data_IF_867385318638
#
_entry.id   IF_867385318638
#
_cell.length_a   1.000
_cell.length_b   1.000
_cell.length_c   1.000
_cell.angle_alpha   90.00
_cell.angle_beta   90.00
_cell.angle_gamma   90.00
#
_symmetry.space_group_name_H-M   'P 1'
#
loop_
_entity.id
_entity.type
_entity.pdbx_description
1 polymer ?
#
# COMPACT_ATOMS: atom_id res chain seq x y z
N UNK A 1 1.10 -19.19 6.60
CA UNK A 1 1.47 -20.49 6.92
C UNK A 1 1.47 -21.55 5.95
N UNK A 2 -0.07 -22.35 6.55
CA UNK A 2 -0.29 -23.60 5.15
C UNK A 2 0.18 -23.34 3.24
N UNK A 3 0.16 -22.12 3.28
CA UNK A 3 0.62 -21.85 1.45
C UNK A 3 2.38 -22.08 1.63
N UNK A 4 2.74 -22.02 2.63
CA UNK A 4 4.31 -21.55 3.04
C UNK A 4 4.72 -23.12 3.14
N UNK A 5 3.86 -24.41 3.97
CA UNK A 5 4.27 -25.25 4.46
C UNK A 5 4.23 -26.49 2.89
N UNK A 6 3.28 -26.18 1.92
CA UNK A 6 3.02 -27.04 0.42
C UNK A 6 4.42 -26.68 -0.51
N UNK A 7 5.12 -25.56 0.04
CA UNK A 7 6.15 -25.39 -1.13
C UNK A 7 7.22 -26.78 -1.07
N UNK A 8 7.93 -26.95 -1.88
CA UNK A 8 8.92 -28.15 -2.04
C UNK A 8 9.77 -27.74 -1.75
N UNK A 9 10.81 -26.60 -1.70
CA UNK A 9 11.87 -26.13 -1.32
C UNK A 9 11.65 -25.76 0.28
N UNK A 10 12.90 -25.97 1.17
CA UNK A 10 12.95 -25.41 1.88
C UNK A 10 12.43 -24.54 2.65
N UNK A 11 12.18 -24.02 3.47
CA UNK A 11 11.38 -22.81 3.63
C UNK A 11 11.83 -22.55 5.50
N UNK A 12 12.75 -21.98 5.73
CA UNK A 12 12.83 -22.08 7.13
C UNK A 12 12.27 -20.59 7.78
N UNK A 13 11.50 -20.38 9.00
CA UNK A 13 10.88 -19.94 9.96
C UNK A 13 11.53 -19.15 10.78
N UNK A 14 12.13 -17.95 10.12
CA UNK A 14 13.47 -16.98 11.22
C UNK A 14 12.81 -16.15 11.93
N UNK A 15 11.34 -15.50 12.18
CA UNK A 15 10.64 -14.66 12.29
C UNK A 15 9.20 -14.44 12.27
N UNK A 16 8.45 -14.99 13.47
CA UNK A 16 6.84 -14.67 13.69
C UNK A 16 6.24 -14.08 15.00
N UNK A 17 5.76 -12.83 14.14
CA UNK A 17 5.74 -11.87 15.23
C UNK A 17 3.95 -11.32 14.49
N UNK A 18 3.26 -12.33 14.60
CA UNK A 18 1.95 -11.75 14.35
C UNK A 18 0.24 -12.14 15.39
N UNK A 19 -0.61 -11.93 15.00
CA UNK A 19 -2.13 -12.04 15.24
C UNK A 19 -1.44 -11.99 17.18
N UNK A 20 -1.42 -12.85 17.99
CA UNK A 20 -1.28 -12.67 19.26
C UNK A 20 -0.26 -12.37 19.67
N UNK A 21 1.13 -12.62 18.95
CA UNK A 21 2.30 -12.42 19.17
C UNK A 21 2.69 -10.78 19.04
N UNK A 22 1.85 -10.18 18.45
CA UNK A 22 1.86 -8.66 17.92
C UNK A 22 1.15 -7.87 18.41
N UNK A 23 -0.12 -8.29 19.44
CA UNK A 23 -0.73 -7.77 20.42
C UNK A 23 -0.52 -7.32 21.28
N UNK A 24 -1.13 -5.73 21.60
CA UNK A 24 -1.31 -4.59 22.59
C UNK A 24 -2.65 -4.26 22.88
N UNK A 25 -3.32 -4.55 24.21
CA UNK A 25 -4.15 -4.30 25.07
C UNK A 25 -3.79 -2.97 25.49
N UNK A 26 -4.38 -1.76 25.29
CA UNK A 26 -4.55 -0.54 25.74
C UNK A 26 -5.88 0.64 25.95
N UNK A 27 -6.18 0.66 27.10
CA UNK A 27 -7.66 1.33 27.20
C UNK A 27 -8.93 0.08 27.20
N UNK A 28 -8.51 -1.06 26.88
CA UNK A 28 -9.66 -1.98 26.70
C UNK A 28 -9.53 -2.32 25.48
N UNK A 29 -8.57 -1.74 24.33
CA UNK A 29 -8.93 -1.72 22.52
C UNK A 29 -7.55 -2.59 22.64
N UNK A 30 -7.46 -3.98 21.79
CA UNK A 30 -6.67 -4.57 21.08
C UNK A 30 -6.05 -3.69 20.41
N UNK A 31 -4.70 -3.83 20.03
CA UNK A 31 -3.85 -2.94 18.74
C UNK A 31 -2.87 -3.88 18.15
N UNK A 32 -2.32 -3.54 17.22
CA UNK A 32 -1.11 -3.93 16.33
C UNK A 32 0.42 -3.30 17.73
N UNK A 33 1.14 -4.09 17.88
CA UNK A 33 2.27 -3.64 18.68
C UNK A 33 3.59 -3.08 17.51
N UNK A 34 3.24 -4.06 16.43
CA UNK A 34 4.11 -3.31 15.16
C UNK A 34 2.84 -3.27 13.90
N UNK A 35 3.45 -2.05 13.75
CA UNK A 35 2.12 -1.58 12.17
C UNK A 35 3.14 -1.12 11.20
N UNK A 36 4.56 -1.76 11.24
CA UNK A 36 5.30 -1.47 10.06
C UNK A 36 7.00 -1.87 10.45
N UNK A 37 7.82 -2.54 9.34
CA UNK A 37 9.20 -2.73 9.78
C UNK A 37 9.85 -2.78 8.30
N UNK A 38 10.96 -2.81 8.47
CA UNK A 38 12.31 -2.05 7.46
C UNK A 38 13.20 -3.76 7.57
N UNK A 39 13.71 -3.65 6.32
CA UNK A 39 14.22 -4.55 6.01
C UNK A 39 16.20 -3.94 5.67
N UNK A 40 16.88 -4.29 5.89
CA UNK A 40 18.34 -3.69 5.40
C UNK A 40 18.85 -4.93 4.48
N UNK A 41 18.43 -4.89 3.16
CA UNK A 41 18.94 -6.19 1.95
C UNK A 41 20.64 -6.67 2.09
N UNK A 42 21.49 -5.55 2.80
CA UNK A 42 22.43 -6.29 2.77
C UNK A 42 22.99 -7.12 3.92
N UNK A 43 21.94 -6.81 4.96
CA UNK A 43 22.74 -7.72 6.15
C UNK A 43 21.67 -8.32 6.43
N UNK A 44 20.30 -8.69 5.87
CA UNK A 44 18.96 -9.35 6.36
C UNK A 44 18.22 -8.67 7.62
N UNK A 45 18.99 -7.87 8.34
CA UNK A 45 18.44 -7.30 9.56
C UNK A 45 16.65 -6.50 9.31
N UNK A 46 16.09 -7.48 10.18
CA UNK A 46 14.61 -6.84 10.36
C UNK A 46 14.55 -5.87 11.67
N UNK A 47 13.34 -4.85 11.53
CA UNK A 47 13.43 -3.89 12.51
C UNK A 47 12.20 -3.11 12.15
N UNK A 48 11.45 -2.72 13.78
CA UNK A 48 10.21 -1.95 13.70
C UNK A 48 10.95 -0.43 13.05
N UNK A 49 9.87 0.06 12.15
CA UNK A 49 9.82 0.94 11.12
C UNK A 49 8.66 2.19 10.37
N UNK A 50 8.64 3.27 10.82
CA UNK A 50 7.95 4.00 10.21
C UNK A 50 8.11 5.02 8.93
N UNK A 51 7.02 4.74 7.67
CA UNK A 51 7.59 5.43 6.83
C UNK A 51 6.60 6.67 6.53
N UNK A 52 6.79 7.53 6.22
CA UNK A 52 6.46 8.99 5.91
C UNK A 52 6.31 9.21 4.61
N UNK A 53 7.73 9.20 3.92
CA UNK A 53 7.51 9.08 2.38
C UNK A 53 7.24 7.80 1.61
N UNK A 54 5.99 7.39 1.39
CA UNK A 54 5.22 6.32 0.75
C UNK A 54 5.25 6.19 -0.73
N UNK A 55 6.11 6.92 -1.92
CA UNK A 55 5.98 7.24 -2.91
C UNK A 55 7.17 6.57 -3.59
N UNK A 56 6.95 6.46 -5.22
CA UNK A 56 5.95 7.25 -6.02
C UNK A 56 5.11 6.76 -6.54
N UNK A 57 4.13 7.70 -7.06
CA UNK A 57 2.84 8.06 -7.20
C UNK A 57 1.49 6.89 -6.43
N UNK A 58 2.21 7.40 -5.20
CA UNK A 58 1.05 6.55 -4.04
C UNK A 58 -0.05 6.69 -4.15
N UNK A 59 -1.04 7.79 -4.67
CA UNK A 59 -2.48 7.59 -5.19
C UNK A 59 -2.65 6.92 -6.18
N UNK A 60 -1.93 6.83 -6.97
CA UNK A 60 -2.30 5.70 -8.51
C UNK A 60 -1.93 4.24 -8.01
N UNK A 61 -1.46 3.74 -6.87
CA UNK A 61 -1.26 2.59 -6.28
C UNK A 61 -2.29 2.00 -5.61
N UNK A 62 -2.95 3.26 -4.09
CA UNK A 62 -3.55 3.39 -3.41
C UNK A 62 -4.89 2.88 -3.88
N UNK A 63 -4.92 4.09 -4.76
CA UNK A 63 -6.05 3.70 -6.13
C UNK A 63 -6.78 2.61 -6.37
N UNK A 64 -5.55 1.92 -7.13
CA UNK A 64 -5.67 0.53 -7.67
C UNK A 64 -6.10 -0.21 -6.62
N UNK A 65 -5.51 -0.45 -5.63
CA UNK A 65 -5.63 -1.48 -4.07
C UNK A 65 -7.19 -1.07 -3.74
N UNK A 66 -7.82 -0.01 -3.38
CA UNK A 66 -8.98 0.53 -2.94
C UNK A 66 -10.19 -0.25 -3.68
N UNK A 67 -9.49 0.19 -5.34
CA UNK A 67 -10.92 -0.72 -6.34
C UNK A 67 -10.83 -2.18 -6.62
N UNK A 68 -9.94 -2.86 -5.35
CA UNK A 68 -9.89 -4.37 -5.61
C UNK A 68 -8.66 -4.64 -6.55
N UNK A 69 -7.69 -4.14 -6.75
CA UNK A 69 -6.79 -4.80 -7.86
C UNK A 69 -5.65 -5.75 -7.02
N UNK A 70 -5.52 -6.73 -7.68
CA UNK A 70 -4.81 -8.21 -7.19
C UNK A 70 -3.12 -7.44 -6.84
N UNK A 71 -2.46 -8.63 -6.32
CA UNK A 71 -1.34 -8.34 -6.00
C UNK A 71 -0.01 -8.30 -7.06
N UNK A 72 0.77 -7.35 -7.11
CA UNK A 72 1.71 -6.77 -8.35
C UNK A 72 3.04 -6.87 -8.19
N UNK A 73 4.00 -7.14 -9.40
CA UNK A 73 5.27 -6.90 -8.62
C UNK A 73 5.61 -5.18 -8.89
N UNK A 74 6.24 -4.85 -8.11
CA UNK A 74 6.41 -3.20 -8.32
C UNK A 74 7.69 -2.85 -8.65
N UNK A 75 8.86 -3.69 -8.69
CA UNK A 75 10.02 -3.19 -8.74
C UNK A 75 10.86 -4.26 -9.55
N UNK A 76 11.46 -3.76 -10.77
CA UNK A 76 12.54 -4.71 -11.39
C UNK A 76 14.16 -4.29 -11.14
N UNK A 77 14.83 -5.37 -9.97
CA UNK A 77 15.99 -5.07 -9.61
C UNK A 77 16.82 -5.65 -10.91
N UNK A 78 16.88 -6.23 -12.02
CA UNK A 78 17.87 -5.73 -12.99
C UNK A 78 17.91 -4.70 -13.42
N UNK A 79 17.04 -3.68 -13.55
CA UNK A 79 16.72 -2.54 -14.14
C UNK A 79 16.86 -1.25 -12.85
N UNK A 80 17.03 -1.71 -11.95
CA UNK A 80 16.73 -0.41 -10.56
C UNK A 80 15.82 0.36 -10.82
N UNK A 81 14.53 -0.48 -10.98
CA UNK A 81 13.59 0.71 -11.61
C UNK A 81 11.98 -0.03 -10.91
N UNK A 82 11.55 1.23 -10.10
CA UNK A 82 10.06 0.57 -9.70
C UNK A 82 9.25 0.94 -11.08
N UNK A 83 8.74 0.18 -11.16
CA UNK A 83 7.71 -0.41 -12.71
C UNK A 83 5.68 -0.01 -11.56
N UNK A 84 5.45 0.44 -12.09
CA UNK A 84 3.58 0.93 -12.27
C UNK A 84 2.98 1.12 -13.52
N UNK A 85 2.25 -0.16 -13.15
CA UNK A 85 1.23 -1.32 -14.59
C UNK A 85 0.34 -0.31 -14.64
N UNK A 86 -0.19 0.04 -15.79
CA UNK A 86 -1.63 0.04 -16.20
C UNK A 86 -2.59 -0.37 -15.42
N UNK A 87 -3.28 0.47 -14.81
CA UNK A 87 -4.48 -0.61 -14.25
C UNK A 87 -5.58 0.12 -14.47
N UNK A 88 -6.65 -0.94 -14.15
CA UNK A 88 -7.88 -0.52 -14.61
C UNK A 88 -9.15 -0.16 -13.10
N UNK A 89 -9.49 0.66 -13.08
CA UNK A 89 -11.11 1.01 -12.30
C UNK A 89 -12.30 1.31 -12.72
N UNK A 90 -13.61 0.96 -12.49
CA UNK A 90 -14.46 2.06 -12.51
C UNK A 90 -15.35 2.34 -11.65
N UNK A 91 -15.93 3.78 -12.18
CA UNK A 91 -16.52 4.14 -11.16
C UNK A 91 -17.16 3.56 -10.36
N UNK A 92 -17.55 3.69 -8.69
CA UNK A 92 -18.67 3.06 -7.96
C UNK A 92 -19.26 4.48 -8.14
N UNK A 93 -20.79 3.63 -8.60
CA UNK A 93 -21.54 4.77 -7.90
C UNK A 93 -21.87 5.35 -5.81
N UNK A 94 -21.84 6.41 -5.88
CA UNK A 94 -22.16 6.70 -4.49
C UNK A 94 -20.56 6.75 -4.08
N UNK A 95 -19.37 6.69 -4.76
CA UNK A 95 -18.33 6.88 -3.95
C UNK A 95 -17.96 8.01 -3.40
N UNK A 96 -18.49 9.11 -4.25
CA UNK A 96 -18.34 10.50 -3.44
C UNK A 96 -19.42 11.03 -2.74
N UNK A 97 -20.47 10.25 -1.88
CA UNK A 97 -21.12 9.94 -0.49
C UNK A 97 -20.06 10.18 0.51
N UNK A 98 -19.05 9.06 0.34
CA UNK A 98 -17.88 8.64 1.29
C UNK A 98 -17.20 10.35 1.81
N UNK A 99 -16.87 11.08 0.84
CA UNK A 99 -16.54 12.31 1.45
C UNK A 99 -17.09 12.94 2.17
N UNK A 100 -17.86 13.24 2.34
CA UNK A 100 -19.10 13.48 3.19
C UNK A 100 -19.19 13.35 4.56
N UNK A 101 -18.51 11.66 4.90
CA UNK A 101 -19.27 10.91 5.83
C UNK A 101 -17.79 11.37 6.85
N UNK A 102 -18.41 11.53 7.91
CA UNK A 102 -17.82 11.77 9.52
C UNK A 102 -16.62 10.88 9.54
N UNK A 103 -15.47 10.79 10.50
CA UNK A 103 -14.08 10.16 10.80
C UNK A 103 -14.66 8.67 10.91
N UNK A 104 -15.89 8.85 11.86
CA UNK A 104 -16.57 7.61 12.31
C UNK A 104 -16.78 6.35 11.69
N UNK A 105 -17.61 7.40 10.77
CA UNK A 105 -18.60 6.55 9.87
C UNK A 105 -17.67 5.80 9.14
N UNK A 106 -16.39 6.31 8.63
CA UNK A 106 -15.23 6.01 7.70
C UNK A 106 -14.60 4.80 8.25
N UNK A 107 -14.15 5.00 9.48
CA UNK A 107 -13.35 3.83 10.37
C UNK A 107 -14.33 2.70 10.08
N UNK A 108 -16.01 2.90 10.72
CA UNK A 108 -16.53 1.68 10.87
C UNK A 108 -16.83 1.01 9.78
N UNK A 109 -16.74 1.29 8.35
CA UNK A 109 -17.23 0.60 7.21
C UNK A 109 -16.13 0.54 6.17
N UNK A 110 -15.08 1.32 6.52
CA UNK A 110 -13.89 1.21 5.30
C UNK A 110 -12.45 0.85 5.89
N UNK A 111 -12.89 0.31 7.13
CA UNK A 111 -11.25 -0.09 7.54
C UNK A 111 -11.80 -1.60 8.21
N UNK A 112 -11.37 -2.25 8.07
CA UNK A 112 -11.04 -3.69 8.98
C UNK A 112 -11.28 -3.73 10.16
N UNK A 113 -10.67 -2.67 11.36
CA UNK A 113 -10.25 -2.56 12.50
C UNK A 113 -9.94 -1.22 12.71
N UNK A 114 -11.55 -0.64 13.10
CA UNK A 114 -12.17 1.03 13.01
C UNK A 114 -10.98 1.43 14.61
N UNK A 115 -10.98 0.52 15.72
CA UNK A 115 -10.67 0.92 16.71
C UNK A 115 -8.55 0.81 16.81
N UNK A 116 -8.40 -0.06 15.67
CA UNK A 116 -6.80 -0.02 15.44
C UNK A 116 -6.12 0.96 14.77
N UNK A 117 -6.87 1.38 13.62
CA UNK A 117 -6.32 1.82 12.45
C UNK A 117 -5.32 3.49 13.15
N UNK A 118 -4.44 3.44 12.26
CA UNK A 118 -3.78 4.65 12.92
C UNK A 118 -4.23 6.12 12.65
N UNK A 119 -3.69 7.59 13.03
CA UNK A 119 -4.41 8.53 12.97
C UNK A 119 -4.83 8.88 11.36
N UNK A 120 -3.92 8.96 10.56
CA UNK A 120 -4.07 9.34 9.60
C UNK A 120 -4.83 8.45 8.23
N UNK A 121 -5.37 7.45 9.00
CA UNK A 121 -6.49 6.10 8.32
C UNK A 121 -7.50 7.04 7.25
N UNK A 122 -8.12 7.72 8.06
CA UNK A 122 -9.23 8.72 7.23
C UNK A 122 -8.99 9.43 6.27
N UNK A 123 -7.87 10.04 6.82
CA UNK A 123 -7.06 11.47 5.81
C UNK A 123 -6.78 10.53 4.55
N UNK A 124 -5.84 9.26 4.67
CA UNK A 124 -5.44 8.58 3.64
C UNK A 124 -6.58 8.33 2.59
N UNK A 125 -7.81 7.40 3.30
CA UNK A 125 -9.10 7.10 2.75
C UNK A 125 -9.54 8.23 1.67
N UNK A 126 -10.09 9.78 2.51
CA UNK A 126 -10.60 10.37 1.75
C UNK A 126 -9.64 11.01 0.31
N UNK A 127 -8.55 10.84 0.76
CA UNK A 127 -7.19 11.21 -0.46
C UNK A 127 -7.61 10.37 -1.37
N UNK A 128 -7.38 9.06 -1.21
CA UNK A 128 -7.87 8.08 -2.76
C UNK A 128 -9.28 8.00 -2.92
N UNK A 129 -10.43 8.42 -2.39
CA UNK A 129 -11.57 8.80 -2.78
C UNK A 129 -11.57 10.05 -3.86
N UNK A 130 -10.87 10.68 -3.44
CA UNK A 130 -10.77 12.33 -4.42
C UNK A 130 -10.03 11.92 -5.74
N UNK A 131 -8.74 11.11 -5.14
CA UNK A 131 -8.09 11.10 -6.39
C UNK A 131 -8.77 10.15 -7.68
N UNK A 132 -9.95 9.01 -7.11
CA UNK A 132 -10.43 8.20 -8.06
C UNK A 132 -11.81 8.61 -8.26
N UNK A 133 -12.73 10.14 -7.98
CA UNK A 133 -13.20 10.89 -8.50
C UNK A 133 -12.77 11.56 -9.50
N UNK A 134 -11.48 12.60 -9.42
CA UNK A 134 -10.50 13.07 -10.37
C UNK A 134 -10.09 12.47 -11.11
N UNK A 135 -9.96 11.25 -11.12
CA UNK A 135 -9.56 10.30 -12.20
C UNK A 135 -10.40 9.13 -12.41
N UNK A 136 -11.75 8.89 -12.60
CA UNK A 136 -12.66 8.12 -13.07
C UNK A 136 -12.49 6.95 -13.70
N UNK A 137 -11.32 6.94 -14.86
CA UNK A 137 -10.54 5.78 -15.57
C UNK A 137 -9.45 6.34 -15.23
N UNK A 138 -8.43 5.42 -15.30
CA UNK A 138 -7.19 5.24 -15.09
C UNK A 138 -6.39 5.23 -16.83
N UNK A 139 -6.78 5.44 -17.63
CA UNK A 139 -6.17 5.46 -19.00
C UNK A 139 -5.55 6.88 -19.13
N UNK A 140 -5.72 8.37 -19.06
CA UNK A 140 -5.15 8.97 -18.78
C UNK A 140 -3.85 9.45 -17.99
N UNK A 141 -3.79 8.24 -16.92
CA UNK A 141 -2.62 8.55 -16.24
C UNK A 141 -1.79 7.21 -16.43
N UNK A 142 -1.64 6.97 -17.73
CA UNK A 142 -0.29 5.81 -18.37
C UNK A 142 -0.49 6.52 -19.71
N UNK A 143 -0.11 7.54 -20.54
CA UNK A 143 0.20 7.63 -21.56
C UNK A 143 0.41 6.63 -22.47
N UNK A 144 -0.19 6.24 -23.70
CA UNK A 144 -0.07 5.17 -24.57
C UNK A 144 -0.55 3.71 -24.02
N UNK A 145 -0.88 4.28 -22.91
CA UNK A 145 -1.30 2.19 -22.12
C UNK A 145 0.28 2.02 -21.63
N UNK A 146 0.87 2.79 -21.33
CA UNK A 146 2.75 2.53 -20.98
C UNK A 146 3.17 2.27 -19.25
N UNK A 147 3.58 1.83 -19.05
CA UNK A 147 4.11 1.98 -17.61
C UNK A 147 4.63 3.51 -17.02
N UNK A 148 4.14 3.53 -15.76
CA UNK A 148 5.16 4.93 -15.10
C UNK A 148 6.53 4.38 -14.45
N UNK A 149 7.41 4.42 -15.02
CA UNK A 149 9.21 4.05 -14.62
C UNK A 149 9.72 5.10 -13.55
N UNK A 150 10.21 4.85 -12.84
CA UNK A 150 10.82 5.27 -11.88
C UNK A 150 12.09 4.80 -11.60
N UNK A 151 13.48 5.71 -11.62
CA UNK A 151 14.82 5.21 -10.36
C UNK A 151 14.99 6.20 -9.70
N UNK A 152 15.77 5.99 -8.60
CA UNK A 152 16.38 6.51 -7.44
C UNK A 152 17.54 7.60 -7.63
N UNK A 153 17.33 8.60 -7.66
CA UNK A 153 18.44 9.67 -8.07
C UNK A 153 19.37 9.95 -6.95
N UNK A 154 20.24 10.48 -6.99
CA UNK A 154 21.53 10.96 -6.07
C UNK A 154 21.28 10.89 -5.06
N UNK A 155 20.16 12.30 -4.77
CA UNK A 155 19.37 12.80 -3.62
C UNK A 155 18.67 12.18 -2.65
N UNK A 156 18.74 10.46 -3.29
CA UNK A 156 18.12 9.11 -2.86
C UNK A 156 16.31 9.34 -2.71
N UNK A 157 15.60 10.43 -4.01
CA UNK A 157 14.42 10.89 -4.18
C UNK A 157 14.26 9.55 -5.35
N UNK A 158 12.84 9.69 -5.57
CA UNK A 158 12.51 9.36 -7.01
C UNK A 158 12.21 10.05 -8.43
N UNK A 159 12.67 9.71 -9.50
CA UNK A 159 12.58 10.26 -10.66
C UNK A 159 11.79 9.68 -11.64
N UNK A 160 10.70 10.16 -12.23
CA UNK A 160 10.49 9.17 -13.84
C UNK A 160 11.29 9.38 -14.68
N UNK A 161 10.98 8.20 -15.07
CA UNK A 161 11.97 7.97 -16.63
C UNK A 161 11.30 7.16 -17.46
N UNK A 162 11.42 7.86 -18.96
CA UNK A 162 11.04 6.95 -20.17
C UNK A 162 11.73 5.50 -19.61
N UNK A 163 10.82 4.93 -20.55
CA UNK A 163 11.92 3.33 -20.89
C UNK A 163 12.69 3.35 -21.86
N UNK A 164 13.85 3.22 -21.42
CA UNK A 164 15.27 3.09 -22.66
C UNK A 164 15.10 1.21 -23.46
#
# INVERSE_FOLDING_TARGET
MSAFQKQKEEIHLETCCITDMNDVMKDGIHRPLVYGIGVNVKSGLVFPASISCRGPAEEIRSARTFSGGEMVEVYDSTREVVKIGPCRWTPKDGTAFWLKQDDETILQYLSTSPYAEPPHFVQHIKSCIRFLLEHPTAENLFPDGEPLCFKRAADGGWRRVTQQ
#
